data_IF_185623809144
#
_entry.id   IF_185623809144
#
_cell.length_a   1.000
_cell.length_b   1.000
_cell.length_c   1.000
_cell.angle_alpha   90.00
_cell.angle_beta   90.00
_cell.angle_gamma   90.00
#
_symmetry.space_group_name_H-M   'P 1'
#
loop_
_entity.id
_entity.type
_entity.pdbx_description
1 polymer ?
#
# COMPACT_ATOMS: atom_id res chain seq x y z
N UNK A 1 -8.04 13.99 14.38
CA UNK A 1 -8.15 13.27 12.74
C UNK A 1 -9.05 13.59 11.73
N UNK A 2 -10.10 12.74 12.26
CA UNK A 2 -10.83 12.70 10.68
C UNK A 2 -11.53 13.77 9.84
N UNK A 3 -11.98 14.95 11.35
CA UNK A 3 -12.29 16.01 10.94
C UNK A 3 -11.36 17.00 10.13
N UNK A 4 -10.46 17.38 10.50
CA UNK A 4 -8.85 17.88 10.19
C UNK A 4 -8.84 17.27 8.68
N UNK A 5 -8.88 15.85 8.52
CA UNK A 5 -9.01 15.68 6.76
C UNK A 5 -9.88 16.23 5.45
N UNK A 6 -11.20 16.11 6.21
CA UNK A 6 -12.21 16.96 5.67
C UNK A 6 -12.53 18.49 5.43
N UNK A 7 -11.61 18.88 6.41
CA UNK A 7 -11.45 20.09 6.30
C UNK A 7 -10.32 20.59 4.91
N UNK A 8 -9.87 19.94 4.98
CA UNK A 8 -8.09 20.07 3.67
C UNK A 8 -8.88 19.68 2.89
N UNK A 9 -9.85 18.86 2.47
CA UNK A 9 -10.90 17.94 1.58
C UNK A 9 -9.50 16.78 0.85
N UNK A 10 -9.37 15.74 1.85
CA UNK A 10 -9.01 15.04 1.67
C UNK A 10 -9.15 13.72 2.67
N UNK A 11 -8.86 12.34 2.52
CA UNK A 11 -9.37 11.03 3.22
C UNK A 11 -8.07 11.12 3.95
N UNK A 12 -7.88 10.03 5.63
CA UNK A 12 -7.11 9.77 6.33
C UNK A 12 -6.02 8.95 5.81
N UNK A 13 -6.47 7.80 4.61
CA UNK A 13 -5.45 7.34 3.71
C UNK A 13 -4.46 8.62 2.69
N UNK A 14 -5.45 9.43 1.92
CA UNK A 14 -4.59 10.64 1.31
C UNK A 14 -3.87 11.43 2.44
N UNK A 15 -3.76 11.12 3.98
CA UNK A 15 -2.64 11.51 4.44
C UNK A 15 -1.76 10.94 4.72
N UNK A 16 -2.08 9.89 5.03
CA UNK A 16 -0.95 8.75 5.17
C UNK A 16 -0.10 8.68 4.11
N UNK A 17 -0.31 8.53 3.38
CA UNK A 17 0.42 8.72 1.95
C UNK A 17 1.83 9.91 2.27
N UNK A 18 1.02 11.30 2.61
CA UNK A 18 2.03 12.37 2.70
C UNK A 18 2.53 12.44 3.84
N UNK A 19 2.07 11.56 5.49
CA UNK A 19 2.69 11.57 6.64
C UNK A 19 4.11 10.49 6.28
N UNK A 20 4.03 9.54 5.52
CA UNK A 20 5.03 8.17 5.06
C UNK A 20 6.02 9.44 4.28
N UNK A 21 5.80 9.93 3.45
CA UNK A 21 6.47 10.42 2.50
C UNK A 21 7.34 11.58 3.22
N UNK A 22 6.83 12.59 4.44
CA UNK A 22 7.79 13.38 4.83
C UNK A 22 8.29 12.60 5.70
N UNK A 23 7.47 11.36 6.53
CA UNK A 23 8.78 11.12 7.38
C UNK A 23 9.63 10.11 6.67
N UNK A 24 9.44 9.53 5.04
CA UNK A 24 10.89 9.64 4.40
C UNK A 24 11.74 10.16 4.01
N UNK A 25 11.66 11.54 3.71
CA UNK A 25 12.06 12.56 3.30
C UNK A 25 13.07 13.19 5.12
N UNK A 26 12.78 12.92 6.24
CA UNK A 26 13.26 13.05 7.22
C UNK A 26 14.42 11.90 7.74
N UNK A 27 13.97 10.80 7.31
CA UNK A 27 14.91 9.95 7.26
C UNK A 27 15.97 9.75 6.54
N UNK A 28 15.99 10.56 4.91
CA UNK A 28 16.72 10.28 4.24
C UNK A 28 17.58 11.40 4.20
N UNK A 29 18.00 11.59 5.45
CA UNK A 29 19.08 13.22 5.92
C UNK A 29 19.91 13.64 4.33
N UNK A 30 18.58 14.31 3.52
CA UNK A 30 18.84 15.60 2.59
C UNK A 30 19.46 15.02 1.23
N UNK A 31 19.49 13.45 1.18
CA UNK A 31 19.14 12.82 -0.17
C UNK A 31 17.97 12.32 -0.81
N UNK A 32 17.56 13.42 -1.31
CA UNK A 32 16.50 14.17 -2.12
C UNK A 32 16.03 14.11 -3.39
N UNK A 33 17.14 13.64 -4.43
CA UNK A 33 17.45 13.91 -5.44
C UNK A 33 16.36 12.55 -6.32
N UNK A 34 15.34 12.01 -5.67
CA UNK A 34 14.41 11.17 -6.10
C UNK A 34 13.22 11.21 -5.27
N UNK A 35 12.06 11.00 -6.00
CA UNK A 35 11.06 10.93 -5.40
C UNK A 35 10.61 9.55 -4.70
N UNK A 36 9.94 9.72 -3.92
CA UNK A 36 9.34 8.51 -2.93
C UNK A 36 7.67 7.87 -3.92
N UNK A 37 8.28 6.28 -4.00
CA UNK A 37 7.07 5.99 -4.75
C UNK A 37 6.48 4.94 -3.86
N UNK A 38 5.13 4.90 -3.41
CA UNK A 38 4.28 4.36 -2.76
C UNK A 38 3.21 3.25 -3.72
N UNK A 39 3.28 2.23 -3.29
CA UNK A 39 2.46 1.34 -3.68
C UNK A 39 1.04 1.03 -3.33
N UNK A 40 -0.48 0.94 -3.52
CA UNK A 40 -1.38 0.65 -2.66
C UNK A 40 -2.28 -0.21 -3.91
N UNK A 41 -3.08 -1.13 -2.81
CA UNK A 41 -4.31 -1.79 -3.10
C UNK A 41 -5.39 -0.93 -3.53
N UNK A 42 -6.01 -1.46 -4.88
CA UNK A 42 -7.44 -0.81 -4.51
C UNK A 42 -9.02 -1.80 -5.05
N UNK A 43 -9.87 -1.80 -4.17
CA UNK A 43 -10.80 -2.44 -4.48
C UNK A 43 -11.44 -2.71 -6.05
N UNK A 44 -11.41 -3.76 -6.88
CA UNK A 44 -11.62 -4.26 -7.53
C UNK A 44 -13.54 -4.38 -7.69
N UNK A 45 -14.47 -4.82 -6.80
CA UNK A 45 -15.56 -5.18 -6.59
C UNK A 45 -16.02 -4.22 -7.07
N UNK A 46 -16.68 -3.12 -6.80
CA UNK A 46 -17.29 -2.11 -7.49
C UNK A 46 -17.31 -2.28 -9.00
N UNK A 47 -16.55 -2.58 -9.58
CA UNK A 47 -16.19 -2.88 -11.14
C UNK A 47 -16.28 -4.43 -11.38
N UNK A 48 -17.14 -5.23 -10.42
CA UNK A 48 -17.59 -6.24 -11.07
C UNK A 48 -19.08 -6.21 -10.97
N UNK A 49 -19.52 -7.65 -11.88
CA UNK A 49 -20.84 -8.17 -11.71
C UNK A 49 -21.35 -8.21 -10.44
N UNK A 50 -22.42 -8.18 -10.02
CA UNK A 50 -22.76 -7.92 -8.50
C UNK A 50 -23.57 -9.20 -8.47
N UNK A 51 -22.66 -10.69 -8.36
CA UNK A 51 -22.79 -12.01 -7.84
C UNK A 51 -22.98 -11.74 -6.59
N UNK A 52 -24.13 -12.66 -6.10
CA UNK A 52 -24.15 -12.84 -4.48
C UNK A 52 -23.58 -14.07 -4.25
N UNK A 53 -23.35 -15.00 -4.57
CA UNK A 53 -22.96 -15.90 -4.50
C UNK A 53 -21.31 -15.54 -4.15
N UNK A 54 -20.75 -14.68 -5.28
CA UNK A 54 -19.22 -14.33 -5.23
C UNK A 54 -18.95 -13.17 -3.81
N UNK A 55 -20.12 -12.20 -3.68
CA UNK A 55 -19.89 -11.33 -3.00
C UNK A 55 -19.85 -12.04 -1.60
N UNK A 56 -20.51 -12.70 -1.34
CA UNK A 56 -20.77 -13.81 0.15
C UNK A 56 -19.32 -14.73 0.62
N UNK A 57 -18.94 -15.08 -0.29
CA UNK A 57 -17.43 -15.90 -0.37
C UNK A 57 -16.12 -15.13 0.33
N UNK A 58 -15.96 -15.97 1.03
CA UNK A 58 -14.41 -14.80 2.33
C UNK A 58 -13.03 -15.53 0.78
N UNK A 59 -13.20 -16.19 0.11
CA UNK A 59 -12.26 -16.16 -0.97
C UNK A 59 -12.55 -15.17 -2.31
N UNK A 60 -13.22 -14.42 -2.03
CA UNK A 60 -13.43 -13.17 -3.34
C UNK A 60 -12.68 -11.96 -3.30
N UNK A 61 -11.21 -12.17 -3.23
CA UNK A 61 -10.44 -11.27 -3.47
C UNK A 61 -10.61 -10.18 -4.69
N UNK A 62 -10.52 -9.32 -5.03
CA UNK A 62 -10.75 -8.89 -6.43
C UNK A 62 -9.59 -7.42 -6.08
N UNK A 63 -8.65 -7.30 -6.84
CA UNK A 63 -7.41 -6.49 -5.92
C UNK A 63 -6.58 -5.87 -7.04
N UNK A 64 -6.56 -4.14 -7.98
CA UNK A 64 -5.97 -3.69 -8.52
C UNK A 64 -4.77 -3.19 -7.49
N UNK A 65 -3.67 -2.53 -8.40
CA UNK A 65 -2.31 -1.72 -7.89
C UNK A 65 -2.42 -0.78 -8.14
N UNK A 66 -1.65 0.45 -7.96
CA UNK A 66 -1.89 1.71 -8.54
C UNK A 66 -0.71 2.40 -7.58
N UNK A 67 0.40 3.44 -8.25
CA UNK A 67 1.39 4.32 -7.21
C UNK A 67 0.76 5.57 -6.96
N UNK A 68 1.47 6.14 -5.59
CA UNK A 68 1.55 7.42 -5.55
C UNK A 68 2.73 8.04 -5.50
N UNK A 69 3.55 8.81 -6.42
CA UNK A 69 4.47 9.31 -6.42
C UNK A 69 4.31 10.69 -5.82
N UNK A 70 5.29 10.67 -4.96
CA UNK A 70 5.64 12.69 -3.93
C UNK A 70 6.94 12.58 -3.96
N UNK A 71 7.11 14.43 -4.08
CA UNK A 71 8.59 14.69 -3.92
C UNK A 71 9.39 14.07 -2.71
N UNK A 72 10.63 14.13 -2.41
CA UNK A 72 11.38 13.37 -1.29
C UNK A 72 11.76 14.93 -0.61
N UNK A 73 12.08 15.78 -1.48
CA UNK A 73 12.53 16.85 -0.81
C UNK A 73 11.60 18.06 0.36
N UNK A 74 12.11 18.56 1.39
CA UNK A 74 10.88 18.78 2.19
C UNK A 74 11.27 20.51 2.71
N UNK A 75 10.51 21.34 1.93
CA UNK A 75 10.22 22.78 1.90
C UNK A 75 10.28 23.40 3.35
N UNK A 76 10.41 24.04 4.08
CA UNK A 76 10.82 25.14 5.57
C UNK A 76 9.07 24.67 5.91
N UNK A 77 8.19 25.04 5.17
CA UNK A 77 6.80 25.16 5.79
C UNK A 77 6.23 23.76 5.48
N UNK A 78 6.53 22.78 6.75
CA UNK A 78 5.90 21.35 6.92
C UNK A 78 4.45 21.34 6.72
N UNK A 79 4.03 21.99 7.17
CA UNK A 79 2.13 22.04 7.41
C UNK A 79 1.70 21.84 6.17
N UNK A 80 2.01 23.21 5.40
CA UNK A 80 1.64 23.58 4.17
C UNK A 80 1.99 22.45 3.10
N UNK A 81 2.93 21.96 3.17
CA UNK A 81 4.06 20.79 2.68
C UNK A 81 3.39 19.69 2.47
N UNK A 82 3.01 19.06 3.77
CA UNK A 82 1.50 18.13 3.77
C UNK A 82 0.56 18.17 3.63
N UNK A 83 -0.33 19.10 3.56
CA UNK A 83 -1.69 19.40 3.04
C UNK A 83 -1.34 19.31 0.94
N UNK A 84 -0.28 19.91 0.82
CA UNK A 84 -0.34 19.92 -0.65
C UNK A 84 -0.20 18.15 -1.46
N UNK A 85 0.68 17.28 -0.35
CA UNK A 85 1.29 16.13 -0.50
C UNK A 85 0.00 15.04 -0.39
N UNK A 86 -0.82 15.40 0.61
CA UNK A 86 -2.16 14.73 1.07
C UNK A 86 -3.12 15.12 -0.17
N UNK A 87 -3.19 15.99 -0.52
CA UNK A 87 -3.91 16.30 -1.78
C UNK A 87 -3.26 15.94 -3.16
N UNK A 88 -2.39 16.10 -3.42
CA UNK A 88 -1.95 15.19 -4.42
C UNK A 88 -2.12 13.64 -4.58
N UNK A 89 -1.24 12.76 -3.76
CA UNK A 89 -1.75 11.96 -2.98
C UNK A 89 -3.55 11.48 -3.48
N UNK A 90 -4.46 11.98 -3.00
CA UNK A 90 -5.63 12.01 -3.42
C UNK A 90 -5.92 11.92 -4.94
N UNK A 91 -5.46 12.79 -5.46
CA UNK A 91 -5.53 13.43 -6.84
C UNK A 91 -5.18 12.02 -7.65
N UNK A 92 -3.96 11.88 -7.01
CA UNK A 92 -3.32 10.02 -7.67
C UNK A 92 -4.22 8.86 -7.59
N UNK A 93 -4.78 8.73 -6.51
CA UNK A 93 -5.42 7.57 -5.93
C UNK A 93 -7.14 7.62 -6.69
N UNK A 94 -7.59 9.04 -6.98
CA UNK A 94 -8.62 8.98 -7.14
C UNK A 94 -8.54 8.91 -9.15
N UNK A 95 -7.27 9.21 -9.79
CA UNK A 95 -6.87 8.93 -11.38
C UNK A 95 -7.27 7.70 -11.48
N UNK A 96 -6.12 6.68 -10.84
CA UNK A 96 -6.04 5.33 -10.77
C UNK A 96 -7.35 4.51 -10.39
N UNK A 97 -8.34 5.14 -9.46
CA UNK A 97 -9.63 4.56 -9.36
C UNK A 97 -10.45 4.70 -10.19
N UNK A 98 -11.12 6.11 -11.13
CA UNK A 98 -11.42 6.29 -12.18
C UNK A 98 -11.25 6.00 -13.57
N UNK A 99 -9.52 5.64 -13.31
CA UNK A 99 -9.12 4.99 -14.64
C UNK A 99 -9.85 4.12 -15.55
N UNK A 100 -10.76 4.62 -17.03
CA UNK A 100 -11.17 3.72 -17.84
C UNK A 100 -9.99 2.29 -17.60
N UNK A 101 -8.99 2.60 -17.91
CA UNK A 101 -7.85 1.24 -17.99
C UNK A 101 -7.94 0.68 -16.74
N UNK A 102 -8.75 1.06 -15.70
CA UNK A 102 -8.30 0.31 -14.58
C UNK A 102 -8.77 -1.45 -14.66
N UNK A 103 -10.25 -1.70 -15.24
CA UNK A 103 -10.68 -3.06 -15.29
C UNK A 103 -10.00 -3.45 -16.18
N UNK A 104 -9.48 -3.26 -17.30
CA UNK A 104 -8.19 -3.99 -18.32
C UNK A 104 -7.41 -4.56 -17.76
N UNK A 105 -6.68 -3.54 -16.94
CA UNK A 105 -5.63 -3.25 -16.70
C UNK A 105 -5.37 -4.69 -15.55
N UNK A 106 -6.40 -4.62 -14.36
CA UNK A 106 -6.58 -5.58 -13.56
C UNK A 106 -6.55 -6.75 -13.97
N UNK A 107 -7.42 -7.42 -15.19
CA UNK A 107 -7.35 -8.46 -15.77
C UNK A 107 -5.97 -9.08 -16.31
N UNK A 108 -5.56 -7.97 -16.56
CA UNK A 108 -4.27 -8.44 -17.71
C UNK A 108 -2.97 -9.18 -16.54
N UNK A 109 -3.48 -8.28 -15.54
CA UNK A 109 -2.00 -8.33 -14.26
C UNK A 109 -2.85 -9.79 -13.71
N UNK A 110 -3.95 -9.96 -13.36
CA UNK A 110 -4.61 -11.22 -13.26
C UNK A 110 -4.24 -12.51 -14.11
N UNK A 111 -4.02 -12.82 -15.15
CA UNK A 111 -3.62 -13.03 -15.58
C UNK A 111 -2.09 -13.81 -16.06
N UNK A 112 -1.47 -13.16 -15.84
CA UNK A 112 -0.17 -13.00 -15.31
C UNK A 112 -0.14 -13.45 -13.94
N UNK A 113 -0.23 -13.27 -12.92
CA UNK A 113 -0.08 -13.52 -11.78
C UNK A 113 -1.02 -14.88 -11.73
N UNK A 114 -1.99 -15.32 -12.48
CA UNK A 114 -2.09 -16.46 -12.39
C UNK A 114 -1.56 -17.81 -13.68
N UNK A 115 -1.08 -17.25 -14.41
CA UNK A 115 0.07 -18.05 -14.82
C UNK A 115 1.51 -18.10 -13.92
N UNK A 116 1.95 -17.43 -13.19
CA UNK A 116 2.90 -17.40 -12.14
C UNK A 116 2.54 -18.48 -10.81
N UNK A 117 1.39 -18.40 -10.35
CA UNK A 117 0.73 -18.99 -9.40
C UNK A 117 0.30 -20.59 -9.46
N UNK A 118 -0.36 -21.10 -11.16
CA UNK A 118 -0.28 -21.97 -11.59
C UNK A 118 1.07 -22.57 -11.48
N UNK A 119 2.50 -22.40 -11.83
CA UNK A 119 3.78 -22.13 -12.20
C UNK A 119 4.05 -23.21 -11.04
N UNK A 120 4.08 -22.14 -9.81
CA UNK A 120 4.35 -22.61 -8.31
C UNK A 120 4.03 -23.83 -7.52
N UNK A 121 2.56 -23.40 -8.19
CA UNK A 121 1.87 -25.15 -7.46
C UNK A 121 2.18 -26.14 -7.91
N UNK A 122 2.71 -26.49 -9.52
CA UNK A 122 3.43 -27.37 -10.05
C UNK A 122 4.59 -27.95 -9.38
N UNK A 123 5.45 -26.80 -9.62
CA UNK A 123 6.40 -26.85 -8.56
C UNK A 123 6.48 -27.72 -7.43
N UNK A 124 5.53 -27.06 -6.30
CA UNK A 124 5.23 -27.29 -4.83
C UNK A 124 4.87 -28.88 -4.97
N UNK A 125 4.01 -28.94 -6.15
CA UNK A 125 3.62 -30.55 -6.53
C UNK A 125 4.53 -31.55 -7.15
N UNK A 126 6.15 -30.93 -7.17
CA UNK A 126 7.10 -31.97 -7.81
C UNK A 126 6.72 -32.28 -9.17
N UNK A 127 5.74 -31.41 -9.95
CA UNK A 127 5.96 -31.76 -11.35
C UNK A 127 6.62 -31.13 -11.95
N UNK A 128 7.77 -31.66 -12.66
CA UNK A 128 8.69 -30.85 -13.67
C UNK A 128 8.64 -30.18 -14.07
N UNK A 129 8.49 -28.82 -14.36
CA UNK A 129 8.65 -27.63 -15.16
C UNK A 129 8.65 -28.02 -16.65
N UNK A 130 7.62 -27.55 -17.41
CA UNK A 130 8.26 -27.98 -18.33
C UNK A 130 9.25 -27.68 -19.44
N UNK A 131 10.42 -28.19 -20.51
CA UNK A 131 11.44 -27.75 -20.62
C UNK A 131 11.12 -25.92 -21.01
N UNK A 132 12.39 -25.66 -20.05
CA UNK A 132 11.80 -24.43 -20.39
C UNK A 132 12.45 -23.85 -22.08
N UNK A 133 11.21 -23.25 -22.73
CA UNK A 133 11.39 -22.83 -24.29
C UNK A 133 12.67 -21.79 -23.79
N UNK A 134 13.26 -22.40 -25.02
CA UNK A 134 14.89 -22.07 -24.30
C UNK A 134 14.93 -20.24 -24.51
N UNK A 135 15.86 -20.33 -23.34
CA UNK A 135 15.76 -18.71 -22.67
C UNK A 135 16.17 -17.84 -23.39
N UNK A 136 14.94 -17.13 -23.53
CA UNK A 136 15.50 -15.70 -24.66
C UNK A 136 16.55 -15.32 -24.33
N UNK A 137 18.05 -15.06 -24.60
CA UNK A 137 19.50 -15.28 -24.34
C UNK A 137 19.33 -14.42 -23.69
N UNK A 138 19.72 -15.23 -22.12
CA UNK A 138 20.11 -14.38 -21.12
C UNK A 138 20.24 -12.68 -21.08
N UNK A 139 19.61 -12.08 -20.68
CA UNK A 139 19.35 -10.96 -20.87
C UNK A 139 21.54 -10.80 -20.84
N UNK A 140 21.38 -9.76 -21.74
CA UNK A 140 23.09 -9.33 -21.30
C UNK A 140 23.31 -8.42 -20.35
N UNK A 141 23.89 -9.12 -19.27
CA UNK A 141 24.63 -8.20 -17.79
C UNK A 141 23.82 -6.36 -18.58
N UNK A 142 22.68 -5.64 -17.96
CA UNK A 142 22.66 -4.56 -18.60
C UNK A 142 23.52 -3.50 -18.02
N UNK A 143 24.06 -2.72 -19.03
CA UNK A 143 24.83 -1.71 -18.55
C UNK A 143 24.43 -0.76 -17.98
N UNK A 144 22.48 -0.30 -18.31
CA UNK A 144 22.35 0.90 -17.88
C UNK A 144 22.46 0.37 -16.27
N UNK A 145 22.44 2.07 -15.80
CA UNK A 145 22.57 2.22 -14.58
C UNK A 145 21.28 1.18 -13.74
N UNK A 146 21.98 0.92 -12.83
CA UNK A 146 20.65 0.38 -11.61
C UNK A 146 19.69 1.25 -11.05
N UNK A 147 18.70 1.22 -11.33
CA UNK A 147 17.37 2.49 -11.18
C UNK A 147 17.31 2.04 -9.79
N UNK A 148 17.35 3.32 -9.19
CA UNK A 148 17.61 3.25 -8.01
C UNK A 148 16.33 3.14 -7.29
N UNK A 149 15.83 2.01 -6.64
CA UNK A 149 14.53 1.53 -6.02
C UNK A 149 15.15 1.40 -4.41
N UNK A 150 15.57 2.64 -4.18
CA UNK A 150 16.20 3.22 -2.37
C UNK A 150 14.25 2.66 -2.06
N UNK A 151 13.72 1.37 -1.07
CA UNK A 151 12.52 0.59 -0.57
C UNK A 151 11.82 1.26 -0.90
N UNK A 152 10.54 0.16 -1.85
CA UNK A 152 9.21 0.16 -1.90
C UNK A 152 8.32 0.01 -0.76
N UNK A 153 8.02 0.99 -0.40
CA UNK A 153 6.41 0.51 0.90
C UNK A 153 5.73 0.96 0.18
N UNK A 154 4.65 -0.60 0.67
CA UNK A 154 2.93 -0.64 0.25
C UNK A 154 2.46 0.20 1.52
N UNK A 155 1.49 0.99 0.73
CA UNK A 155 0.49 1.11 2.09
C UNK A 155 -0.67 0.20 1.84
N UNK A 156 -1.35 -0.17 2.53
CA UNK A 156 -2.53 -0.69 2.26
C UNK A 156 -3.43 -0.43 3.53
N UNK A 157 -4.76 0.92 2.97
CA UNK A 157 -5.31 1.51 3.48
C UNK A 157 -6.77 0.71 3.45
N UNK A 158 -7.41 0.16 4.93
CA UNK A 158 -8.64 -0.46 4.54
C UNK A 158 -9.64 0.22 5.24
N UNK A 159 -10.01 1.86 5.48
CA UNK A 159 -10.65 2.63 5.38
C UNK A 159 -11.44 3.29 7.14
N UNK A 160 -12.92 2.48 6.81
CA UNK A 160 -13.39 2.85 8.53
C UNK A 160 -14.55 1.01 8.18
N UNK A 161 -13.56 0.33 8.92
CA UNK A 161 -13.64 -1.16 9.50
C UNK A 161 -15.36 -0.71 10.52
N UNK A 162 -15.41 -0.21 11.24
CA UNK A 162 -16.75 0.18 11.63
C UNK A 162 -18.17 0.04 11.29
N UNK A 163 -17.87 0.52 9.42
CA UNK A 163 -18.82 0.57 8.33
C UNK A 163 -19.20 -0.97 8.35
N UNK A 164 -18.53 -2.14 8.70
CA UNK A 164 -18.48 -3.43 8.04
C UNK A 164 -18.58 -4.14 9.56
N UNK A 165 -18.17 -4.02 10.63
CA UNK A 165 -18.22 -4.61 11.80
C UNK A 165 -19.26 -3.83 12.83
N UNK A 166 -20.46 -4.24 12.74
CA UNK A 166 -21.44 -3.84 12.78
C UNK A 166 -21.44 -4.05 14.75
N UNK A 167 -20.87 -3.25 15.40
CA UNK A 167 -20.10 -3.46 17.22
C UNK A 167 -22.19 -3.93 17.71
N UNK A 168 -23.08 -3.29 17.56
CA UNK A 168 -24.22 -3.36 18.27
C UNK A 168 -24.65 -4.42 17.68
N UNK A 169 -24.49 -5.68 16.72
CA UNK A 169 -24.77 -6.81 16.67
C UNK A 169 -24.27 -7.82 17.43
N UNK A 170 -22.88 -7.76 18.10
CA UNK A 170 -22.28 -8.41 18.67
C UNK A 170 -22.89 -9.06 19.92
N UNK A 171 -23.70 -8.05 20.52
CA UNK A 171 -24.21 -8.37 21.98
C UNK A 171 -23.27 -8.09 23.29
N UNK A 172 -22.90 -9.02 24.18
CA UNK A 172 -22.13 -9.20 25.15
C UNK A 172 -20.16 -8.92 24.68
N UNK A 173 -20.11 -8.86 23.17
CA UNK A 173 -18.96 -9.26 22.57
C UNK A 173 -18.84 -7.72 22.15
N UNK A 174 -17.79 -7.50 23.18
CA UNK A 174 -16.49 -5.91 22.42
C UNK A 174 -15.48 -6.20 21.67
N UNK A 175 -15.38 -5.68 20.93
CA UNK A 175 -14.13 -5.61 19.27
C UNK A 175 -12.96 -4.46 19.78
N UNK A 176 -12.28 -4.95 20.23
CA UNK A 176 -11.42 -3.73 20.87
C UNK A 176 -10.27 -3.15 19.52
N UNK A 177 -9.55 -4.08 19.37
CA UNK A 177 -8.71 -3.76 17.94
C UNK A 177 -8.90 -5.36 17.42
N UNK A 178 -8.60 -5.01 15.92
CA UNK A 178 -8.23 -6.13 14.57
C UNK A 178 -6.66 -5.91 14.37
N UNK A 179 -6.19 -7.10 14.22
CA UNK A 179 -4.70 -7.39 13.92
C UNK A 179 -4.93 -7.63 12.26
N UNK A 180 -3.94 -7.18 11.54
CA UNK A 180 -3.42 -7.39 10.12
C UNK A 180 -2.35 -8.31 10.19
N UNK A 181 -2.64 -9.58 9.41
CA UNK A 181 -1.61 -10.01 9.20
C UNK A 181 -1.12 -10.19 7.69
N UNK A 182 0.03 -9.58 7.05
CA UNK A 182 0.73 -9.76 5.93
C UNK A 182 1.76 -11.00 5.64
N UNK A 183 1.57 -11.92 4.72
CA UNK A 183 2.92 -12.53 4.06
C UNK A 183 3.55 -11.77 3.66
N UNK A 184 4.87 -11.12 4.08
CA UNK A 184 5.86 -10.22 3.61
C UNK A 184 6.77 -10.82 2.77
N UNK A 185 6.34 -10.51 1.58
CA UNK A 185 8.10 -11.10 0.92
C UNK A 185 9.36 -10.80 0.89
N UNK A 186 10.77 -11.09 0.81
CA UNK A 186 11.76 -10.84 0.98
C UNK A 186 11.60 -9.51 -0.12
N UNK A 187 12.61 -8.42 1.37
CA UNK A 187 13.10 -6.96 0.83
C UNK A 187 11.75 -6.26 1.09
N UNK A 188 10.41 -6.76 1.23
CA UNK A 188 8.86 -6.13 1.28
C UNK A 188 9.02 -5.01 2.35
N UNK A 189 8.04 -4.06 2.41
CA UNK A 189 7.85 -2.69 3.69
C UNK A 189 6.78 -2.52 3.42
N UNK A 190 5.87 -2.94 4.37
CA UNK A 190 4.20 -2.50 4.37
C UNK A 190 3.60 -2.11 5.45
N UNK A 191 2.86 -0.68 5.07
CA UNK A 191 1.84 -0.18 6.64
C UNK A 191 0.38 -0.46 5.97
N UNK A 192 0.05 -0.93 7.10
CA UNK A 192 -1.59 -0.55 7.24
C UNK A 192 -2.12 0.10 8.14
N UNK A 193 -2.91 0.66 7.30
CA UNK A 193 -3.79 1.95 8.10
C UNK A 193 -5.28 2.07 7.93
N UNK A 194 -6.46 2.63 9.13
CA UNK A 194 -7.35 1.82 8.85
C UNK A 194 -8.26 2.42 10.35
N UNK A 195 -9.62 2.56 10.08
CA UNK A 195 -10.14 3.14 11.91
C UNK A 195 -11.20 1.85 11.83
N UNK A 196 -10.72 1.90 13.55
CA UNK A 196 -11.94 0.68 14.15
C UNK A 196 -11.87 0.97 15.08
N UNK A 197 -12.60 0.96 15.70
CA UNK A 197 -14.04 1.41 17.44
C UNK A 197 -13.46 2.89 17.67
N UNK A 198 -13.67 3.77 16.28
CA UNK A 198 -13.06 5.35 16.44
C UNK A 198 -11.87 5.34 16.78
N UNK A 199 -11.25 4.37 16.74
CA UNK A 199 -9.33 5.12 16.67
C UNK A 199 -8.87 4.44 15.34
N UNK A 200 -8.05 5.31 14.87
CA UNK A 200 -6.85 5.17 13.74
C UNK A 200 -6.04 4.28 14.09
N UNK A 201 -6.09 3.12 13.77
CA UNK A 201 -4.83 2.09 13.68
C UNK A 201 -3.82 1.69 12.57
N UNK A 202 -2.22 2.31 12.96
CA UNK A 202 -1.58 2.14 12.03
C UNK A 202 -0.52 0.92 12.07
N UNK A 203 0.11 0.20 11.74
CA UNK A 203 0.77 -1.45 11.83
C UNK A 203 1.72 -1.03 10.57
N UNK A 204 3.11 -1.09 10.72
CA UNK A 204 4.45 -1.38 10.12
C UNK A 204 5.04 -3.05 9.72
N UNK A 205 5.03 -3.55 9.22
CA UNK A 205 5.09 -4.62 8.69
C UNK A 205 6.48 -4.61 7.75
N UNK A 206 7.87 -5.04 7.73
CA UNK A 206 8.86 -5.00 6.91
C UNK A 206 10.00 -6.74 6.90
N UNK A 207 10.46 -7.15 6.41
CA UNK A 207 11.34 -7.52 6.33
C UNK A 207 12.76 -7.62 7.16
N UNK A 208 12.78 -7.69 7.93
CA UNK A 208 14.26 -7.45 9.12
C UNK A 208 15.50 -8.42 8.56
N UNK A 209 15.36 -9.19 7.66
CA UNK A 209 16.74 -9.09 6.99
C UNK A 209 16.69 -8.33 5.37
N UNK A 210 16.01 -7.96 5.26
CA UNK A 210 16.04 -7.07 3.70
C UNK A 210 16.00 -5.49 4.32
N UNK A 211 15.75 -4.78 5.49
CA UNK A 211 16.26 -3.63 6.06
C UNK A 211 16.99 -3.42 6.96
N UNK A 212 17.69 -2.35 7.09
CA UNK A 212 18.26 -2.06 8.59
C UNK A 212 17.38 -1.45 9.42
N UNK A 213 17.50 -1.87 10.43
CA UNK A 213 16.90 -1.93 11.36
C UNK A 213 16.89 -0.79 11.89
N UNK A 214 17.55 0.11 12.43
CA UNK A 214 17.74 1.34 12.96
C UNK A 214 16.93 2.52 12.35
N UNK A 215 17.52 2.25 11.08
CA UNK A 215 16.47 3.15 9.71
C UNK A 215 15.39 2.57 9.48
N UNK A 216 14.75 1.83 9.94
CA UNK A 216 12.92 1.50 10.06
C UNK A 216 12.36 1.92 11.48
N UNK A 217 13.19 1.91 11.58
CA UNK A 217 13.04 2.26 13.73
C UNK A 217 12.57 3.68 13.54
N UNK A 218 13.66 4.42 13.13
CA UNK A 218 13.68 6.13 12.86
C UNK A 218 12.52 6.52 11.97
N UNK A 219 12.32 5.76 10.49
CA UNK A 219 11.38 5.94 9.76
C UNK A 219 9.63 5.64 10.68
N UNK A 220 9.78 4.65 11.33
CA UNK A 220 8.94 4.50 12.09
C UNK A 220 8.25 5.56 12.93
N UNK A 221 9.39 5.92 13.90
CA UNK A 221 8.92 6.88 14.92
C UNK A 221 8.64 8.13 14.01
N UNK A 222 9.55 8.67 12.96
CA UNK A 222 9.03 10.02 11.98
C UNK A 222 7.35 9.37 11.76
N UNK A 223 6.61 8.07 11.43
CA UNK A 223 5.70 8.66 10.51
C UNK A 223 4.44 8.53 12.21
N UNK A 224 5.00 8.07 13.29
CA UNK A 224 3.96 8.47 14.70
C UNK A 224 4.27 9.87 14.98
N UNK A 225 5.41 10.58 14.91
CA UNK A 225 5.56 11.80 15.50
C UNK A 225 4.68 12.89 14.03
N UNK A 226 4.69 12.60 12.92
CA UNK A 226 3.71 13.11 11.79
C UNK A 226 2.26 12.76 12.23
N UNK A 227 1.80 11.49 12.41
CA UNK A 227 0.68 11.54 12.83
C UNK A 227 -0.19 12.76 13.68
N UNK A 228 0.81 12.39 15.16
CA UNK A 228 0.59 13.60 16.13
C UNK A 228 0.65 15.25 15.03
N UNK A 229 1.95 15.47 15.25
CA UNK A 229 1.86 16.60 14.46
C UNK A 229 0.90 17.35 13.14
N UNK A 230 0.85 16.69 12.29
CA UNK A 230 -0.51 16.83 11.23
C UNK A 230 -1.77 16.20 11.70
N UNK A 231 -2.62 15.16 12.44
CA UNK A 231 -3.36 14.91 12.82
C UNK A 231 -4.22 14.86 14.06
N UNK A 232 -3.51 14.81 14.66
CA UNK A 232 -3.52 15.44 16.62
C UNK A 232 -4.76 16.54 16.42
#
# INVERSE_FOLDING_TARGET
MLKRCKEHGVSISAALFAICNIAWARTANGNWELPMMMYSALNMRPYLLAEKALNQSYWFLAVGYFNVVLPSFLPADAAKTFWLRARAAKAQSTRAAKSPMLVPRARETARERGVRARQWAREDDGVAAPPASKPASAPTPSTAPKIPSTALIGLSLLGNLDGMYKHATFGSIKMHTLTTGSRQRAGGMLLFGYTFAGKLWVSLGYDENGFEKETVQAYWRRVLEGIEEFLG
#
